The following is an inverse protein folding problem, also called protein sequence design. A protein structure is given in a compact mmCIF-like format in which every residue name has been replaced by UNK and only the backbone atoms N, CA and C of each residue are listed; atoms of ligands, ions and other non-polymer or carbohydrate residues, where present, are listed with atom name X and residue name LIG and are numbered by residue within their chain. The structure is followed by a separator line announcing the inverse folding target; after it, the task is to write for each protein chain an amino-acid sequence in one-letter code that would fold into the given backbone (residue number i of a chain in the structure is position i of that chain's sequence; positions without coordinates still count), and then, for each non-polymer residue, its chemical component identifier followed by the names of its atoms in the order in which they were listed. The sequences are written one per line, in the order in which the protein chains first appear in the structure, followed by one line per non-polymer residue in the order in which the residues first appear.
data_IF_342451117513
#
_entry.id   IF_342451117513
#
_cell.length_a   1.000
_cell.length_b   1.000
_cell.length_c   1.000
_cell.angle_alpha   90.00
_cell.angle_beta   90.00
_cell.angle_gamma   90.00
#
_symmetry.space_group_name_H-M   'P 1'
#
loop_
_entity.id
_entity.type
_entity.pdbx_description
1 polymer ?
#
# COMPACT_ATOMS: atom_id res chain seq x y z
N UNK A 1 -4.63 -31.17 3.63
CA UNK A 1 -4.28 -31.42 5.03
C UNK A 1 -3.80 -30.16 5.73
N UNK A 2 -4.88 -29.24 5.72
CA UNK A 2 -4.58 -27.73 6.01
C UNK A 2 -5.69 -27.09 6.93
N UNK A 3 -6.21 -27.39 8.32
CA UNK A 3 -6.91 -27.29 9.25
C UNK A 3 -6.56 -27.62 10.49
N UNK A 4 -5.71 -27.09 11.13
CA UNK A 4 -5.05 -27.20 12.37
C UNK A 4 -4.16 -26.34 12.67
N UNK A 5 -3.87 -25.00 13.18
CA UNK A 5 -3.03 -23.93 13.38
C UNK A 5 -3.38 -22.88 13.94
N UNK A 6 -5.00 -22.34 14.55
CA UNK A 6 -5.58 -21.80 15.10
C UNK A 6 -5.74 -22.46 16.82
N UNK A 7 -5.29 -21.32 17.27
CA UNK A 7 -5.01 -20.75 19.03
C UNK A 7 -3.79 -21.81 19.31
N UNK A 8 -2.90 -20.57 19.50
CA UNK A 8 -2.04 -20.42 21.01
C UNK A 8 -1.58 -19.21 21.54
N UNK A 9 -2.54 -19.02 21.96
CA UNK A 9 -2.08 -17.50 22.54
C UNK A 9 -1.04 -17.60 23.69
N UNK A 10 0.13 -16.78 23.36
CA UNK A 10 1.01 -16.46 24.24
C UNK A 10 0.80 -14.77 24.40
N UNK A 11 0.77 -14.25 25.89
CA UNK A 11 0.61 -13.85 26.77
C UNK A 11 0.86 -11.93 26.39
N UNK A 12 0.18 -11.14 26.19
CA UNK A 12 0.41 -9.61 25.53
C UNK A 12 1.11 -8.52 26.66
N UNK A 13 1.48 -7.74 26.48
CA UNK A 13 2.33 -6.69 27.13
C UNK A 13 0.79 -6.02 27.43
N UNK A 14 1.31 -5.29 28.34
CA UNK A 14 0.32 -4.17 28.51
C UNK A 14 0.60 -2.75 27.37
N UNK A 15 -0.35 -1.80 27.24
CA UNK A 15 0.55 -0.76 26.28
C UNK A 15 0.37 0.11 26.96
N UNK A 16 1.45 1.04 26.33
CA UNK A 16 1.25 2.95 27.23
C UNK A 16 0.95 3.89 26.10
N UNK A 17 0.50 4.64 26.85
CA UNK A 17 -0.09 6.52 25.91
C UNK A 17 1.06 6.36 24.82
N UNK A 18 1.87 6.31 24.39
CA UNK A 18 3.00 6.33 23.03
C UNK A 18 2.37 6.10 22.02
N UNK A 19 1.31 4.65 21.73
CA UNK A 19 0.96 4.13 20.78
C UNK A 19 -0.49 4.78 20.57
N UNK A 20 -0.93 5.74 21.18
CA UNK A 20 -1.76 6.25 20.57
C UNK A 20 -2.08 7.28 19.40
N UNK A 21 -1.66 8.74 19.50
CA UNK A 21 -1.04 9.11 18.24
C UNK A 21 -0.24 8.37 17.09
N UNK A 22 0.33 7.42 17.32
CA UNK A 22 1.02 6.38 16.48
C UNK A 22 -0.56 5.77 15.21
N UNK A 23 -1.10 4.75 16.30
CA UNK A 23 -2.29 4.57 15.54
C UNK A 23 -3.11 5.64 14.60
N UNK A 24 -3.31 6.82 14.89
CA UNK A 24 -4.22 7.55 14.28
C UNK A 24 -3.15 7.85 12.80
N UNK A 25 -2.18 8.18 12.57
CA UNK A 25 -1.62 8.03 11.47
C UNK A 25 -1.77 7.08 10.36
N UNK A 26 -1.53 5.79 11.05
CA UNK A 26 -2.03 4.52 10.09
C UNK A 26 -3.30 4.13 10.18
N UNK A 27 -4.79 4.70 10.98
CA UNK A 27 -5.75 4.67 10.69
C UNK A 27 -6.37 5.74 9.80
N UNK A 28 -5.63 7.36 9.95
CA UNK A 28 -5.84 8.06 9.01
C UNK A 28 -5.63 8.04 7.65
N UNK A 29 -4.42 7.36 7.47
CA UNK A 29 -4.38 6.82 6.25
C UNK A 29 -5.27 5.59 5.28
N UNK A 30 -5.48 4.88 5.87
CA UNK A 30 -6.35 3.75 5.48
C UNK A 30 -7.76 4.27 5.46
N UNK A 31 -8.39 5.44 6.07
CA UNK A 31 -9.43 5.92 6.11
C UNK A 31 -9.53 6.73 5.25
N UNK A 32 -8.12 7.46 4.55
CA UNK A 32 -8.50 8.59 3.36
C UNK A 32 -8.68 7.20 2.04
N UNK A 33 -7.97 5.86 2.02
CA UNK A 33 -7.87 5.06 1.08
C UNK A 33 -8.93 4.67 1.02
N UNK A 34 -9.95 3.93 2.01
CA UNK A 34 -11.01 3.83 1.98
C UNK A 34 -12.52 4.84 1.47
N UNK A 35 -11.91 6.04 1.92
CA UNK A 35 -12.69 7.33 1.00
C UNK A 35 -12.99 7.18 -0.43
N UNK A 36 -11.97 7.40 -1.06
CA UNK A 36 -11.32 7.48 -2.44
C UNK A 36 -12.18 6.56 -2.39
N UNK A 37 -12.26 4.89 -2.52
CA UNK A 37 -12.96 4.20 -2.96
C UNK A 37 -14.15 4.03 -3.08
N UNK A 38 -14.82 4.53 -2.02
CA UNK A 38 -16.59 4.68 -1.67
C UNK A 38 -16.76 5.62 -2.96
N UNK A 39 -16.13 6.59 -3.10
CA UNK A 39 -16.06 7.74 -3.29
C UNK A 39 -16.33 6.98 -5.02
N UNK A 40 -14.98 6.50 -5.76
CA UNK A 40 -15.30 5.93 -7.32
C UNK A 40 -16.17 5.01 -7.47
N UNK A 41 -16.78 3.81 -6.34
CA UNK A 41 -17.66 3.08 -6.33
C UNK A 41 -19.16 3.92 -6.71
N UNK A 42 -19.48 5.06 -5.81
CA UNK A 42 -20.23 5.57 -5.92
C UNK A 42 -20.71 6.21 -6.97
N UNK A 43 -19.47 7.07 -7.76
CA UNK A 43 -19.42 7.61 -9.02
C UNK A 43 -19.53 6.60 -9.85
N UNK A 44 -18.92 5.64 -9.78
CA UNK A 44 -19.75 4.13 -10.97
C UNK A 44 -20.88 3.95 -11.05
N UNK A 45 -21.18 3.75 -10.12
CA UNK A 45 -22.55 3.12 -9.85
C UNK A 45 -23.40 4.34 -9.92
N UNK A 46 -23.43 5.61 -9.62
CA UNK A 46 -24.09 6.96 -10.57
C UNK A 46 -24.12 7.03 -11.91
N UNK A 47 -23.19 6.92 -12.87
CA UNK A 47 -22.60 6.55 -14.26
C UNK A 47 -23.43 5.71 -14.82
N UNK A 48 -23.20 4.48 -14.69
CA UNK A 48 -23.51 3.15 -15.32
C UNK A 48 -25.10 2.94 -14.85
N UNK A 49 -25.62 3.10 -13.69
CA UNK A 49 -27.31 2.47 -13.60
C UNK A 49 -27.85 3.40 -12.98
N UNK A 50 -27.53 4.78 -12.87
CA UNK A 50 -27.94 6.21 -12.78
C UNK A 50 -29.78 6.40 -13.29
N UNK A 51 -30.22 6.15 -13.91
CA UNK A 51 -31.66 6.11 -14.95
C UNK A 51 -32.47 4.55 -14.41
N UNK A 52 -32.04 3.99 -13.59
CA UNK A 52 -32.52 2.71 -12.75
C UNK A 52 -32.87 2.58 -11.79
N UNK A 53 -32.56 3.38 -11.11
CA UNK A 53 -32.23 3.64 -9.28
C UNK A 53 -32.18 4.85 -8.70
N UNK A 54 -33.10 5.00 -7.99
CA UNK A 54 -32.78 6.30 -7.30
C UNK A 54 -31.46 6.56 -6.86
N UNK A 55 -31.15 7.91 -6.80
CA UNK A 55 -30.32 8.79 -6.69
C UNK A 55 -29.57 8.01 -5.60
N UNK A 56 -30.40 7.81 -4.44
CA UNK A 56 -29.81 7.73 -3.06
C UNK A 56 -29.29 6.69 -2.71
N UNK A 57 -29.71 5.22 -3.73
CA UNK A 57 -29.63 3.88 -3.45
C UNK A 57 -28.48 3.48 -4.30
N UNK A 58 -28.37 4.19 -5.59
CA UNK A 58 -27.14 3.83 -6.85
C UNK A 58 -25.95 4.49 -5.92
N UNK A 59 -25.82 5.66 -4.98
CA UNK A 59 -24.84 6.65 -4.67
C UNK A 59 -24.39 5.60 -3.29
N UNK A 60 -25.98 4.81 -2.66
CA UNK A 60 -25.61 3.96 -1.22
C UNK A 60 -24.55 2.39 -1.40
N UNK A 61 -25.45 1.77 -2.85
CA UNK A 61 -24.82 0.62 -3.30
C UNK A 61 -23.29 0.89 -4.20
N UNK A 62 -23.21 1.88 -4.35
CA UNK A 62 -22.02 1.71 -5.26
C UNK A 62 -20.71 2.53 -4.11
N UNK A 63 -21.03 2.94 -3.02
CA UNK A 63 -20.25 4.13 -1.57
C UNK A 63 -19.73 2.50 -0.66
N UNK A 64 -20.91 1.78 -0.80
CA UNK A 64 -20.86 0.64 0.58
C UNK A 64 -19.84 -0.79 -0.14
N UNK A 65 -20.60 -0.78 -1.67
CA UNK A 65 -19.32 -1.46 -2.31
C UNK A 65 -17.91 -1.36 -2.65
N UNK A 66 -17.86 0.04 -2.66
CA UNK A 66 -16.11 0.51 -2.49
C UNK A 66 -15.40 0.19 -1.17
N UNK A 67 -16.18 0.92 -0.25
CA UNK A 67 -16.27 0.93 1.19
C UNK A 67 -15.43 -0.38 1.72
N UNK A 68 -16.41 -1.58 1.53
CA UNK A 68 -16.26 -2.93 1.84
C UNK A 68 -14.86 -3.43 1.94
N UNK A 69 -14.28 -3.77 1.00
CA UNK A 69 -13.06 -4.59 1.14
C UNK A 69 -11.88 -3.84 1.98
N UNK A 70 -11.91 -2.80 2.06
CA UNK A 70 -10.88 -2.09 3.48
C UNK A 70 -11.73 -2.48 4.81
N UNK A 71 -12.64 -3.54 4.97
CA UNK A 71 -12.82 -3.55 6.61
C UNK A 71 -11.74 -4.64 7.29
N UNK A 72 -11.49 -4.78 5.98
CA UNK A 72 -9.92 -6.25 6.60
C UNK A 72 -8.93 -5.63 7.55
N UNK A 73 -8.84 -3.99 7.52
CA UNK A 73 -8.31 -3.41 8.38
C UNK A 73 -8.66 -3.51 9.58
N UNK A 74 -9.50 -4.04 10.35
CA UNK A 74 -10.49 -4.57 11.36
C UNK A 74 -9.43 -5.56 12.08
N UNK A 75 -8.81 -6.95 11.17
CA UNK A 75 -7.94 -7.95 11.21
C UNK A 75 -6.26 -7.18 11.88
N UNK A 76 -6.12 -5.92 11.82
CA UNK A 76 -4.59 -5.24 11.94
C UNK A 76 -5.01 -5.39 13.37
N UNK A 77 -5.74 -5.17 13.95
CA UNK A 77 -6.15 -4.99 15.68
C UNK A 77 -5.84 -6.58 16.28
N UNK A 78 -6.04 -7.47 15.44
CA UNK A 78 -5.67 -8.72 15.88
C UNK A 78 -4.31 -9.34 15.87
N UNK A 79 -3.66 -9.19 15.05
CA UNK A 79 -2.32 -9.81 14.45
C UNK A 79 -1.85 -8.77 13.41
N UNK A 80 -1.20 -7.62 13.60
CA UNK A 80 -0.69 -6.75 12.38
C UNK A 80 0.71 -7.47 11.71
N UNK A 81 1.37 -8.32 12.41
CA UNK A 81 2.48 -8.84 11.25
C UNK A 81 1.50 -10.35 10.24
N UNK A 82 0.61 -11.10 11.21
CA UNK A 82 -0.48 -11.77 10.48
C UNK A 82 -0.81 -11.17 8.79
N UNK A 83 -1.71 -9.84 9.44
CA UNK A 83 -2.72 -9.12 8.84
C UNK A 83 -1.81 -8.52 7.46
N UNK A 84 -0.39 -8.29 7.90
CA UNK A 84 0.53 -7.62 6.32
C UNK A 84 0.81 -8.77 5.45
N UNK A 85 1.23 -9.92 6.14
CA UNK A 85 1.66 -11.35 5.64
C UNK A 85 0.88 -11.64 4.67
N UNK A 86 -0.41 -12.05 5.35
CA UNK A 86 -1.62 -13.10 4.81
C UNK A 86 -3.14 -12.14 4.54
N UNK A 87 -3.45 -11.52 5.56
CA UNK A 87 -4.73 -11.61 5.57
C UNK A 87 -5.25 -10.12 4.92
N UNK A 88 -4.51 -8.52 4.59
CA UNK A 88 -5.01 -7.99 3.67
C UNK A 88 -4.51 -7.97 2.35
N UNK A 89 -5.70 -7.55 1.95
CA UNK A 89 -6.17 -7.36 0.31
C UNK A 89 -6.10 -9.00 0.00
N UNK A 90 -6.76 -10.14 0.65
CA UNK A 90 -7.38 -11.18 0.37
C UNK A 90 -8.76 -11.46 0.27
N UNK A 91 -9.50 -11.96 1.17
CA UNK A 91 -10.73 -12.47 0.80
C UNK A 91 -11.28 -11.66 0.72
N UNK A 92 -11.49 -10.17 0.57
CA UNK A 92 -12.17 -9.51 0.57
C UNK A 92 -12.03 -8.50 -0.84
N UNK A 93 -10.78 -8.46 -1.15
CA UNK A 93 -10.63 -8.28 -2.73
C UNK A 93 -10.60 -9.16 -3.64
N UNK A 94 -11.04 -10.38 -3.29
CA UNK A 94 -11.18 -11.56 -4.06
C UNK A 94 -12.28 -11.17 -5.21
N UNK A 95 -11.73 -11.54 -6.23
CA UNK A 95 -12.83 -11.24 -7.90
C UNK A 95 -13.75 -12.25 -7.79
N UNK A 96 -12.97 -13.47 -6.98
CA UNK A 96 -14.33 -14.75 -6.82
C UNK A 96 -14.90 -14.57 -6.01
N UNK A 97 -14.73 -13.89 -4.69
CA UNK A 97 -15.66 -13.73 -3.97
C UNK A 97 -16.43 -12.54 -4.09
N UNK A 98 -16.59 -11.43 -5.36
CA UNK A 98 -16.80 -10.65 -5.58
C UNK A 98 -18.49 -10.52 -5.92
N UNK A 99 -18.93 -11.88 -6.45
CA UNK A 99 -20.51 -11.63 -6.25
C UNK A 99 -21.09 -12.35 -4.57
N UNK A 100 -20.31 -13.33 -4.13
CA UNK A 100 -20.54 -13.34 -2.98
C UNK A 100 -21.26 -12.20 -1.59
N UNK A 101 -19.46 -11.17 -2.00
CA UNK A 101 -19.95 -9.90 -0.85
C UNK A 101 -21.06 -8.62 -1.76
N UNK A 102 -21.02 -8.66 -2.92
CA UNK A 102 -21.82 -7.88 -3.52
C UNK A 102 -23.89 -8.13 -3.54
N UNK A 103 -23.80 -9.69 -2.94
CA UNK A 103 -25.05 -10.32 -2.97
C UNK A 103 -25.24 -10.17 -1.47
N UNK A 104 -24.36 -10.48 -0.47
CA UNK A 104 -24.30 -10.06 1.51
C UNK A 104 -24.55 -8.43 1.30
N UNK A 105 -24.10 -7.40 0.71
CA UNK A 105 -24.14 -5.58 1.07
C UNK A 105 -25.52 -5.47 0.42
N UNK A 106 -25.76 -5.91 -0.94
CA UNK A 106 -27.12 -5.89 -1.71
C UNK A 106 -28.44 -6.31 -0.86
N UNK A 107 -28.33 -7.57 0.04
CA UNK A 107 -29.56 -7.75 0.87
C UNK A 107 -29.16 -6.57 2.29
N UNK A 108 -28.42 -6.57 2.33
CA UNK A 108 -28.36 -5.19 3.36
C UNK A 108 -28.95 -4.13 3.09
N UNK A 109 -28.70 -3.57 1.98
CA UNK A 109 -29.38 -2.67 1.78
C UNK A 109 -30.79 -2.92 1.47
N UNK A 110 -31.14 -3.89 0.82
CA UNK A 110 -32.67 -3.96 0.83
C UNK A 110 -33.42 -4.30 1.76
N UNK A 111 -32.48 -4.62 2.97
CA UNK A 111 -33.26 -4.55 4.29
C UNK A 111 -33.36 -3.43 5.15
N UNK A 112 -32.38 -2.62 5.11
CA UNK A 112 -31.93 -1.10 5.29
C UNK A 112 -33.16 -0.14 5.12
N UNK A 113 -34.38 -0.69 4.07
CA UNK A 113 -35.15 0.56 3.49
C UNK A 113 -35.33 0.03 1.85
N UNK A 114 -34.32 -0.55 0.97
CA UNK A 114 -34.53 -0.62 0.11
C UNK A 114 -35.32 -1.36 -0.49
N UNK A 115 -36.04 -2.39 0.63
CA UNK A 115 -37.32 -3.38 -0.44
C UNK A 115 -38.12 -2.61 -1.52
N UNK A 116 -38.08 -1.51 -1.49
CA UNK A 116 -39.13 -0.59 -2.77
C UNK A 116 -38.45 -0.56 -4.03
N UNK A 117 -36.66 -0.80 -4.22
CA UNK A 117 -36.01 -1.00 -5.23
C UNK A 117 -35.86 -2.38 -5.83
N UNK A 118 -35.31 -2.48 -6.57
CA UNK A 118 -35.12 -3.19 -7.72
C UNK A 118 -33.41 -4.40 -7.08
N UNK A 119 -33.70 -5.06 -6.30
CA UNK A 119 -33.04 -5.30 -5.55
C UNK A 119 -31.67 -5.83 -6.63
N UNK A 120 -31.72 -6.46 -7.86
CA UNK A 120 -30.80 -6.69 -8.98
C UNK A 120 -30.01 -5.26 -9.27
N UNK A 121 -30.41 -4.34 -9.38
CA UNK A 121 -29.81 -2.78 -9.60
C UNK A 121 -29.36 -2.54 -8.29
N UNK A 122 -29.58 -2.89 -7.10
CA UNK A 122 -29.01 -2.78 -5.74
C UNK A 122 -27.41 -3.63 -5.82
N UNK A 123 -27.56 -5.29 -6.38
CA UNK A 123 -26.57 -6.14 -6.41
C UNK A 123 -25.58 -5.61 -7.58
N UNK A 124 -25.90 -5.41 -8.55
CA UNK A 124 -25.13 -4.42 -10.00
C UNK A 124 -24.40 -3.30 -8.87
N UNK A 125 -24.93 -2.30 -8.49
CA UNK A 125 -24.59 -0.84 -7.58
C UNK A 125 -23.48 -0.92 -6.54
N UNK A 126 -23.37 -2.93 -6.05
CA UNK A 126 -22.30 -3.04 -4.93
C UNK A 126 -21.46 -4.08 -5.56
N UNK A 127 -21.61 -4.35 -6.59
CA UNK A 127 -20.81 -5.40 -7.33
C UNK A 127 -20.12 -4.16 -8.41
N UNK A 128 -20.58 -3.49 -8.78
CA UNK A 128 -19.72 -2.34 -9.33
C UNK A 128 -18.74 -1.62 -8.81
N UNK A 129 -19.48 -1.05 -7.31
CA UNK A 129 -18.54 -0.31 -6.05
C UNK A 129 -16.96 -1.62 -5.96
N UNK A 130 -17.36 -2.61 -5.75
CA UNK A 130 -16.43 -3.44 -5.14
C UNK A 130 -15.31 -3.92 -6.51
N UNK A 131 -16.10 -4.00 -7.85
CA UNK A 131 -15.54 -4.10 -8.91
C UNK A 131 -14.23 -3.34 -9.24
N UNK A 132 -14.67 -2.23 -8.96
CA UNK A 132 -14.00 -0.76 -8.86
C UNK A 132 -13.31 -0.54 -7.88
N UNK A 133 -13.44 -0.93 -6.49
CA UNK A 133 -12.47 -1.02 -5.39
C UNK A 133 -11.27 -1.62 -5.55
N UNK A 134 -11.53 -2.96 -6.52
CA UNK A 134 -10.20 -3.88 -6.36
C UNK A 134 -9.53 -3.61 -7.68
N UNK A 135 -10.19 -3.30 -8.72
CA UNK A 135 -9.17 -2.80 -9.84
C UNK A 135 -8.59 -1.25 -9.25
N UNK A 136 -8.55 -0.54 -9.06
CA UNK A 136 -8.19 0.65 -7.89
C UNK A 136 -7.44 0.64 -7.49
N UNK A 137 -7.47 -1.00 -6.34
CA UNK A 137 -5.94 -1.24 -6.06
C UNK A 137 -4.90 -2.10 -6.55
N UNK A 138 -5.29 -2.86 -7.56
CA UNK A 138 -4.75 -3.51 -8.45
C UNK A 138 -3.67 -2.21 -9.44
N UNK A 139 -4.12 -1.19 -9.52
CA UNK A 139 -3.57 -0.30 -10.40
C UNK A 139 -2.46 0.24 -9.18
N UNK A 140 -2.58 0.06 -7.97
CA UNK A 140 -1.44 0.87 -7.08
C UNK A 140 -0.39 0.16 -6.86
N UNK A 141 0.65 0.63 -6.00
CA UNK A 141 1.73 -0.07 -5.75
C UNK A 141 1.81 -1.29 -4.38
N UNK A 142 0.53 -1.65 -3.76
CA UNK A 142 0.74 -2.96 -3.35
C UNK A 142 -0.65 -4.15 -4.29
N UNK A 143 0.17 -5.05 -3.51
CA UNK A 143 -0.15 -6.25 -4.28
C UNK A 143 -1.16 -6.94 -3.47
N UNK A 144 -2.11 -7.67 -4.89
CA UNK A 144 -3.85 -7.89 -4.08
C UNK A 144 -3.80 -9.77 -4.68
N UNK A 145 -4.47 -10.43 -3.78
CA UNK A 145 -4.78 -11.93 -4.29
C UNK A 145 -6.16 -11.99 -4.38
N UNK A 146 -6.10 -11.36 -6.52
CA UNK A 146 -7.43 -11.77 -6.91
C UNK A 146 -8.27 -12.88 -7.21
N UNK A 147 -7.64 -14.24 -7.16
CA UNK A 147 -7.96 -15.47 -7.15
C UNK A 147 -8.30 -16.31 -5.84
N UNK A 148 -8.37 -15.40 -4.36
CA UNK A 148 -8.33 -16.11 -3.38
C UNK A 148 -9.96 -16.87 -3.31
N UNK A 149 -10.06 -18.16 -3.04
CA UNK A 149 -9.27 -18.92 -2.30
C UNK A 149 -8.79 -19.94 -3.04
N UNK A 150 -8.67 -19.76 -4.59
CA UNK A 150 -8.37 -20.89 -5.44
C UNK A 150 -6.42 -21.01 -5.85
N UNK A 151 -5.95 -19.45 -5.36
CA UNK A 151 -4.84 -19.15 -5.02
C UNK A 151 -4.31 -18.11 -4.74
N UNK A 152 -2.97 -18.06 -4.42
CA UNK A 152 -2.09 -17.23 -3.09
C UNK A 152 -1.47 -16.34 -4.12
N UNK A 153 -1.77 -15.99 -5.35
CA UNK A 153 -1.04 -15.18 -6.14
C UNK A 153 -1.37 -14.01 -6.20
N UNK A 154 -0.28 -12.94 -5.36
CA UNK A 154 -0.29 -11.66 -5.49
C UNK A 154 0.17 -10.98 -6.71
N UNK A 155 -0.73 -10.03 -7.11
CA UNK A 155 -0.12 -8.68 -8.01
C UNK A 155 -0.52 -7.56 -8.09
N UNK A 156 -0.06 -6.91 -8.34
CA UNK A 156 -0.01 -4.64 -9.11
C UNK A 156 0.67 -4.61 -10.31
N UNK A 157 -0.08 -3.91 -10.43
CA UNK A 157 0.57 -2.94 -11.92
C UNK A 157 1.29 -1.56 -11.22
N UNK A 158 1.48 -1.21 -10.21
CA UNK A 158 1.72 0.02 -9.55
C UNK A 158 2.29 1.33 -10.39
N UNK A 159 0.84 1.50 -10.77
CA UNK A 159 0.55 3.18 -11.75
C UNK A 159 0.70 4.06 -10.64
N UNK A 160 -0.20 4.24 -9.82
CA UNK A 160 -0.30 5.01 -8.87
C UNK A 160 0.00 5.03 -7.37
N UNK A 161 0.42 5.82 -6.52
CA UNK A 161 1.24 5.76 -5.57
C UNK A 161 -0.60 5.72 -4.52
N UNK A 162 -0.68 4.73 -3.59
CA UNK A 162 -1.68 4.14 -3.03
C UNK A 162 -2.89 5.13 -2.31
N UNK A 163 -2.42 6.06 -1.55
CA UNK A 163 -2.76 7.63 -1.04
C UNK A 163 -2.57 8.58 -2.27
N UNK A 164 -3.11 8.64 -3.24
CA UNK A 164 -3.18 9.76 -4.52
C UNK A 164 -3.97 10.83 -4.08
N UNK A 165 -3.45 12.15 -3.08
CA UNK A 165 -4.74 13.10 -2.94
C UNK A 165 -4.78 13.92 -4.38
N UNK A 166 -4.67 13.66 -5.34
CA UNK A 166 -4.73 14.40 -6.57
C UNK A 166 -5.84 13.58 -7.50
N UNK A 167 -5.48 12.03 -7.52
CA UNK A 167 -6.15 11.32 -7.95
C UNK A 167 -7.54 11.34 -7.24
N UNK A 168 -7.74 11.38 -5.78
CA UNK A 168 -8.92 11.16 -4.56
C UNK A 168 -9.49 12.48 -5.08
N UNK A 169 -9.08 13.60 -5.49
CA UNK A 169 -9.76 14.73 -5.88
C UNK A 169 -10.68 14.62 -6.91
N UNK A 170 -9.66 14.40 -8.19
CA UNK A 170 -10.61 14.18 -9.33
C UNK A 170 -11.85 13.40 -9.42
N UNK A 171 -11.82 12.41 -8.66
CA UNK A 171 -13.30 10.94 -8.16
C UNK A 171 -13.94 11.82 -7.10
N UNK A 172 -13.75 12.89 -6.63
CA UNK A 172 -14.52 13.65 -5.48
C UNK A 172 -15.34 14.68 -6.67
N UNK A 173 -14.52 15.44 -7.54
CA UNK A 173 -14.59 16.53 -8.61
C UNK A 173 -15.59 16.24 -9.51
N UNK A 174 -15.49 15.00 -9.55
CA UNK A 174 -16.15 13.74 -10.68
C UNK A 174 -17.67 13.48 -9.67
N UNK A 175 -17.56 13.03 -8.75
CA UNK A 175 -18.97 12.58 -8.59
C UNK A 175 -19.75 13.90 -8.29
N UNK A 176 -19.20 15.03 -7.47
CA UNK A 176 -19.75 16.16 -7.06
C UNK A 176 -20.54 16.85 -8.44
N UNK A 177 -19.57 17.16 -9.99
CA UNK A 177 -20.38 17.15 -11.03
C UNK A 177 -21.85 16.16 -11.41
N UNK A 178 -21.37 14.56 -11.37
CA UNK A 178 -22.18 13.94 -11.79
C UNK A 178 -23.70 14.13 -10.95
N UNK A 179 -22.87 14.65 -9.26
CA UNK A 179 -24.48 15.15 -8.43
C UNK A 179 -25.25 16.08 -9.23
N UNK A 180 -24.33 17.22 -9.56
CA UNK A 180 -25.06 18.36 -10.43
C UNK A 180 -25.57 18.43 -11.63
N UNK A 181 -25.10 17.27 -12.28
CA UNK A 181 -25.34 17.68 -13.70
C UNK A 181 -25.30 15.71 -14.36
N UNK A 182 -26.29 14.67 -13.82
CA UNK A 182 -26.25 13.53 -13.82
C UNK A 182 -26.18 13.32 -15.58
N UNK A 183 -26.07 13.80 -16.67
CA UNK A 183 -25.39 13.21 -17.61
C UNK A 183 -23.95 13.72 -18.29
N UNK A 184 -23.63 14.67 -17.21
CA UNK A 184 -21.72 14.75 -17.28
C UNK A 184 -20.97 13.82 -16.42
N UNK A 185 -21.69 12.96 -16.10
CA UNK A 185 -20.85 11.54 -15.31
C UNK A 185 -19.39 11.43 -16.10
N UNK A 186 -19.19 10.93 -17.32
CA UNK A 186 -18.13 10.73 -18.13
C UNK A 186 -16.98 11.95 -18.07
N UNK A 187 -17.19 13.18 -18.31
CA UNK A 187 -16.57 14.71 -18.16
C UNK A 187 -16.12 14.36 -16.76
N UNK A 188 -16.44 13.93 -15.96
CA UNK A 188 -15.61 13.80 -14.58
C UNK A 188 -15.03 12.59 -14.91
N UNK A 189 -14.93 11.42 -15.36
CA UNK A 189 -14.25 10.32 -15.04
C UNK A 189 -12.81 10.41 -16.22
N UNK A 190 -13.17 11.20 -17.24
CA UNK A 190 -12.28 11.94 -18.15
C UNK A 190 -10.93 12.51 -17.93
N UNK A 191 -11.09 13.14 -16.92
CA UNK A 191 -9.73 13.27 -16.13
C UNK A 191 -8.72 12.05 -15.53
N UNK A 192 -9.56 11.00 -14.65
CA UNK A 192 -9.57 10.22 -14.11
C UNK A 192 -8.53 9.27 -14.69
N UNK A 193 -8.82 9.23 -16.25
CA UNK A 193 -8.01 8.41 -17.53
C UNK A 193 -7.03 8.88 -17.95
N UNK A 194 -7.35 10.12 -18.03
CA UNK A 194 -6.16 11.19 -18.68
C UNK A 194 -4.96 10.75 -17.53
N UNK A 195 -5.25 11.20 -16.38
CA UNK A 195 -4.32 11.06 -15.13
C UNK A 195 -3.83 9.30 -14.71
N UNK A 196 -4.11 8.09 -15.25
CA UNK A 196 -3.86 7.28 -16.17
C UNK A 196 -2.66 6.87 -16.91
N UNK A 197 -3.39 7.51 -17.70
CA UNK A 197 -2.14 7.64 -19.07
C UNK A 197 -0.86 8.45 -18.38
N UNK A 198 -1.19 9.52 -17.76
CA UNK A 198 0.58 9.51 -17.61
C UNK A 198 0.85 9.32 -16.78
N UNK A 199 0.18 8.69 -15.69
CA UNK A 199 0.96 7.67 -14.87
C UNK A 199 1.38 6.63 -15.33
N UNK A 200 1.00 5.35 -16.66
CA UNK A 200 1.96 4.54 -17.04
C UNK A 200 3.00 5.23 -17.91
N UNK A 201 3.03 6.66 -18.34
CA UNK A 201 4.03 7.02 -19.38
C UNK A 201 5.32 7.42 -18.61
N UNK A 202 5.16 7.74 -17.31
CA UNK A 202 5.62 8.13 -16.38
C UNK A 202 6.80 6.48 -15.86
N UNK A 203 5.49 5.50 -15.60
CA UNK A 203 5.88 4.28 -15.24
C UNK A 203 7.24 4.06 -16.09
N UNK A 204 6.89 3.97 -17.72
CA UNK A 204 7.80 3.62 -18.37
C UNK A 204 8.92 4.34 -18.29
N UNK A 205 9.03 5.53 -18.13
CA UNK A 205 10.42 6.59 -18.25
C UNK A 205 10.88 6.20 -17.18
N UNK A 206 10.77 5.70 -15.82
CA UNK A 206 11.27 6.12 -15.04
C UNK A 206 11.80 4.28 -14.95
N UNK A 207 11.00 3.36 -15.60
CA UNK A 207 11.61 1.72 -15.98
C UNK A 207 12.82 1.41 -17.16
N UNK A 208 12.91 2.90 -18.18
CA UNK A 208 14.03 2.78 -19.04
C UNK A 208 15.10 3.75 -18.00
N UNK A 209 14.68 4.25 -17.41
CA UNK A 209 16.07 5.01 -16.39
C UNK A 209 16.70 3.81 -15.17
N UNK A 210 15.75 3.33 -14.77
CA UNK A 210 16.54 1.87 -13.78
C UNK A 210 17.17 0.83 -14.43
N UNK A 211 16.85 0.70 -16.04
CA UNK A 211 16.87 -0.45 -16.90
C UNK A 211 18.66 0.19 -17.21
N UNK A 212 18.82 1.13 -17.44
CA UNK A 212 19.92 1.82 -18.12
C UNK A 212 20.89 1.76 -17.17
N UNK A 213 20.45 1.68 -15.63
CA UNK A 213 21.40 2.00 -14.33
C UNK A 213 21.69 0.22 -14.49
N UNK A 214 20.65 -0.56 -14.43
CA UNK A 214 20.94 -1.80 -14.06
C UNK A 214 21.75 -2.73 -15.43
N UNK A 215 22.21 -1.96 -17.06
CA UNK A 215 22.98 -2.82 -17.48
C UNK A 215 24.19 -2.12 -17.41
N UNK A 216 24.79 -1.24 -16.54
CA UNK A 216 26.43 -1.07 -15.80
C UNK A 216 26.32 -2.04 -14.64
N UNK A 217 25.61 -2.73 -14.29
CA UNK A 217 25.90 -3.33 -12.81
C UNK A 217 25.98 -5.18 -13.30
N UNK A 218 26.94 -5.56 -12.94
CA UNK A 218 27.24 -6.78 -13.40
C UNK A 218 26.27 -7.99 -12.67
N UNK A 219 26.09 -7.25 -11.69
CA UNK A 219 25.17 -8.63 -10.49
C UNK A 219 23.46 -8.21 -10.75
N UNK A 220 23.32 -7.20 -11.63
CA UNK A 220 21.63 -6.85 -11.96
C UNK A 220 20.90 -8.23 -12.33
N UNK A 221 19.73 -8.31 -11.38
CA UNK A 221 18.89 -9.67 -11.38
C UNK A 221 17.52 -9.33 -11.85
N UNK A 222 17.28 -8.16 -11.41
CA UNK A 222 15.64 -7.98 -11.07
C UNK A 222 15.59 -6.34 -11.03
N UNK A 223 14.99 -5.01 -11.80
CA UNK A 223 14.77 -4.13 -11.90
C UNK A 223 13.01 -3.79 -11.63
N UNK A 224 12.86 -3.12 -10.57
CA UNK A 224 11.18 -2.70 -10.05
C UNK A 224 11.11 -0.78 -9.85
N UNK A 225 9.95 -0.64 -9.81
CA UNK A 225 9.65 0.76 -10.02
C UNK A 225 8.23 1.13 -9.76
N UNK A 226 8.15 1.90 -8.70
CA UNK A 226 7.41 2.11 -7.73
C UNK A 226 6.88 3.70 -7.57
N UNK A 227 5.37 4.23 -7.93
CA UNK A 227 4.71 5.57 -8.11
C UNK A 227 5.40 6.04 -6.80
N UNK A 228 5.81 6.96 -6.35
CA UNK A 228 6.10 8.04 -5.12
C UNK A 228 4.88 9.11 -4.87
N UNK A 229 4.50 9.57 -3.37
CA UNK A 229 3.38 10.67 -2.98
C UNK A 229 4.38 11.61 -3.62
N UNK A 230 2.89 12.92 -3.79
CA UNK A 230 3.52 14.21 -3.66
C UNK A 230 3.21 14.63 -4.98
N UNK A 231 3.61 13.83 -6.48
CA UNK A 231 3.75 13.97 -7.72
C UNK A 231 3.16 12.59 -8.78
N UNK A 232 2.36 12.79 -9.42
CA UNK A 232 2.94 11.64 -10.99
C UNK A 232 4.23 11.06 -10.72
N UNK A 233 5.00 11.97 -10.98
CA UNK A 233 6.39 12.26 -11.59
C UNK A 233 7.49 11.49 -10.59
N UNK A 234 6.98 11.49 -9.70
CA UNK A 234 7.90 11.00 -8.21
C UNK A 234 7.72 9.03 -8.39
N UNK A 235 9.16 8.58 -8.41
CA UNK A 235 9.56 7.18 -8.80
C UNK A 235 10.62 6.87 -7.46
N UNK A 236 10.24 5.81 -7.22
CA UNK A 236 11.29 4.74 -6.82
C UNK A 236 11.76 3.91 -7.49
N UNK A 237 13.05 3.51 -8.07
CA UNK A 237 13.63 2.88 -8.36
C UNK A 237 14.47 2.04 -7.53
N UNK A 238 14.40 0.77 -7.73
CA UNK A 238 15.41 -0.65 -7.64
C UNK A 238 15.40 -1.69 -8.25
N UNK A 239 17.31 -1.63 -8.30
CA UNK A 239 17.47 -2.58 -9.11
C UNK A 239 18.71 -3.76 -8.16
N UNK A 240 17.59 -5.09 -8.47
CA UNK A 240 17.87 -6.01 -7.08
C UNK A 240 19.50 -6.82 -7.58
N UNK A 241 20.28 -6.79 -6.74
CA UNK A 241 20.95 -8.04 -7.48
C UNK A 241 21.73 -8.98 -6.31
N UNK A 242 22.61 -9.97 -6.31
CA UNK A 242 22.66 -10.72 -5.45
C UNK A 242 22.65 -10.38 -3.85
N UNK A 243 23.91 -9.15 -3.69
CA UNK A 243 24.04 -9.07 -2.43
C UNK A 243 23.37 -8.24 -1.86
N UNK A 244 22.24 -7.33 -2.60
CA UNK A 244 21.68 -6.45 -1.86
C UNK A 244 20.77 -4.94 -2.95
N UNK A 245 20.57 -4.45 -3.00
CA UNK A 245 19.75 -3.68 -3.63
C UNK A 245 20.47 -2.33 -4.09
N UNK A 246 20.26 -1.56 -5.19
CA UNK A 246 20.37 -0.25 -5.55
C UNK A 246 18.90 0.24 -5.27
N UNK A 247 19.18 1.31 -4.69
CA UNK A 247 17.56 2.21 -4.23
C UNK A 247 17.83 3.68 -5.03
N UNK A 248 17.01 4.17 -5.80
CA UNK A 248 17.40 5.50 -6.03
C UNK A 248 16.05 6.78 -6.08
N UNK A 249 15.59 7.65 -5.43
CA UNK A 249 14.47 8.24 -5.46
C UNK A 249 13.99 9.71 -6.73
N UNK A 250 13.29 9.04 -7.95
CA UNK A 250 13.48 9.99 -8.92
C UNK A 250 12.57 11.05 -8.80
N UNK A 251 12.31 12.22 -9.44
CA UNK A 251 11.51 12.89 -9.62
C UNK A 251 11.68 12.98 -11.54
N UNK A 252 10.20 12.77 -12.46
CA UNK A 252 10.64 12.80 -13.51
C UNK A 252 10.58 14.20 -13.66
N UNK A 253 11.72 15.05 -15.33
CA UNK A 253 11.72 16.37 -15.57
C UNK A 253 13.33 16.86 -15.08
N UNK A 254 13.78 18.22 -15.43
CA UNK A 254 15.30 18.37 -15.17
C UNK A 254 15.11 19.51 -13.99
N UNK A 255 14.38 19.88 -13.18
CA UNK A 255 14.07 20.79 -11.71
C UNK A 255 13.48 19.90 -11.10
N UNK A 256 13.94 20.69 -9.28
CA UNK A 256 13.20 20.36 -8.17
C UNK A 256 11.51 20.49 -8.11
N UNK A 257 11.24 19.33 -7.74
CA UNK A 257 8.95 20.73 -7.19
C UNK A 257 9.44 21.67 -6.55
N UNK A 258 8.60 23.05 -7.08
CA UNK A 258 8.33 24.12 -6.32
C UNK A 258 7.01 23.82 -5.80
N UNK A 259 6.11 22.52 -5.93
CA UNK A 259 5.35 22.11 -5.05
C UNK A 259 5.30 22.02 -3.79
N UNK A 260 7.18 21.12 -3.53
CA UNK A 260 7.36 20.41 -2.54
C UNK A 260 7.09 21.59 -1.13
N UNK A 261 7.94 22.74 -1.51
CA UNK A 261 8.12 23.77 -0.55
C UNK A 261 6.44 24.01 -0.17
N UNK A 262 5.24 23.76 -0.83
CA UNK A 262 3.58 24.58 -0.24
C UNK A 262 3.41 23.23 1.15
N UNK A 263 4.02 21.73 1.04
CA UNK A 263 3.48 20.62 1.81
C UNK A 263 3.45 21.22 3.64
N UNK A 264 2.42 21.02 4.18
CA UNK A 264 2.17 21.99 5.56
C UNK A 264 3.22 21.64 6.54
N UNK A 265 3.25 19.94 6.50
CA UNK A 265 4.12 19.48 7.36
C UNK A 265 5.45 19.84 7.40
N UNK A 266 6.99 19.89 8.39
CA UNK A 266 8.07 19.89 8.01
C UNK A 266 8.49 18.46 7.27
N UNK A 267 8.27 17.14 7.88
CA UNK A 267 8.20 15.89 7.12
C UNK A 267 7.92 15.51 6.26
N UNK A 268 6.42 15.92 5.35
CA UNK A 268 6.34 16.15 4.21
C UNK A 268 6.94 16.91 3.33
N UNK A 269 7.12 18.10 3.42
CA UNK A 269 8.29 18.99 3.11
C UNK A 269 9.28 18.44 2.53
N UNK A 270 10.17 17.55 3.84
CA UNK A 270 11.81 17.07 3.42
C UNK A 270 11.43 16.02 2.49
N UNK A 271 10.33 15.06 2.81
CA UNK A 271 10.52 13.88 1.78
C UNK A 271 10.13 14.48 0.42
N UNK A 272 9.49 15.36 0.23
CA UNK A 272 8.93 16.09 -0.92
C UNK A 272 9.93 16.46 -1.89
N UNK A 273 11.00 16.95 -1.07
CA UNK A 273 12.09 17.67 -1.71
C UNK A 273 13.28 16.88 -1.90
N UNK A 274 13.44 15.46 -1.34
CA UNK A 274 14.09 14.55 -1.60
C UNK A 274 14.29 13.95 -2.89
N UNK A 275 13.06 13.79 -3.55
CA UNK A 275 12.83 13.14 -5.18
C UNK A 275 13.96 14.00 -6.20
N UNK A 276 14.96 13.41 -6.34
CA UNK A 276 16.36 14.17 -7.38
C UNK A 276 15.63 14.19 -8.91
N UNK A 277 16.12 14.83 -9.49
CA UNK A 277 15.89 14.96 -11.55
C UNK A 277 16.43 14.15 -11.95
N UNK A 278 16.08 13.65 -12.92
CA UNK A 278 17.13 12.19 -13.78
C UNK A 278 18.41 12.66 -14.29
N UNK A 279 18.98 13.82 -14.10
CA UNK A 279 20.38 14.53 -14.16
C UNK A 279 21.35 14.35 -13.02
N UNK A 280 20.72 14.28 -11.98
CA UNK A 280 21.10 14.29 -10.96
C UNK A 280 20.80 13.43 -10.03
N UNK A 281 20.43 12.57 -10.53
CA UNK A 281 20.10 10.88 -9.58
C UNK A 281 20.78 9.86 -8.83
N UNK A 282 20.75 10.27 -7.60
CA UNK A 282 21.79 9.34 -6.40
C UNK A 282 21.27 7.93 -6.51
N UNK A 283 22.06 7.23 -6.63
CA UNK A 283 21.72 5.68 -6.44
C UNK A 283 22.61 5.03 -5.13
N UNK A 284 21.79 4.51 -3.76
CA UNK A 284 22.12 4.19 -2.79
C UNK A 284 22.19 2.64 -2.75
N UNK A 285 23.16 2.09 -2.93
CA UNK A 285 23.46 0.46 -2.56
C UNK A 285 22.55 0.18 -0.38
N UNK A 286 21.84 -0.83 -0.76
CA UNK A 286 21.23 -1.57 0.59
C UNK A 286 21.62 -3.00 0.63
N UNK A 287 22.74 -3.32 1.43
CA UNK A 287 22.98 -5.02 1.38
C UNK A 287 21.87 -5.41 1.97
N UNK A 288 21.54 -6.97 1.28
CA UNK A 288 19.95 -7.59 2.30
C UNK A 288 20.79 -8.32 3.02
N UNK A 289 22.02 -8.73 3.38
CA UNK A 289 22.26 -9.50 4.78
C UNK A 289 23.31 -8.95 5.15
N UNK A 290 24.87 -8.47 4.15
CA UNK A 290 25.69 -8.32 4.93
C UNK A 290 25.76 -6.76 5.51
N UNK A 291 26.61 -6.54 6.31
CA UNK A 291 27.24 -4.99 7.12
C UNK A 291 28.59 -5.17 7.64
N UNK A 292 29.25 -4.18 7.28
CA UNK A 292 30.18 -3.47 7.88
C UNK A 292 30.91 -4.44 9.14
N UNK A 293 30.05 -4.69 10.15
CA UNK A 293 30.39 -5.89 11.52
C UNK A 293 30.56 -6.99 11.13
N UNK A 294 30.37 -7.82 9.82
CA UNK A 294 30.66 -8.75 10.02
C UNK A 294 29.98 -10.24 10.01
N UNK A 295 28.05 -9.47 10.16
CA UNK A 295 27.15 -10.69 10.93
C UNK A 295 26.52 -11.00 9.69
N UNK A 296 26.87 -11.01 8.52
CA UNK A 296 26.19 -11.38 7.42
C UNK A 296 25.84 -12.52 7.46
N UNK A 297 26.14 -14.02 7.51
CA UNK A 297 26.07 -15.10 8.08
C UNK A 297 25.10 -15.25 8.83
N UNK A 298 24.96 -14.69 9.78
CA UNK A 298 24.01 -14.63 11.47
C UNK A 298 22.66 -14.14 10.86
N UNK A 299 23.35 -13.32 9.72
CA UNK A 299 21.74 -12.47 9.53
C UNK A 299 21.28 -13.42 8.80
N UNK A 300 22.09 -13.89 7.47
CA UNK A 300 21.54 -14.78 6.61
C UNK A 300 20.37 -15.67 7.43
N UNK A 301 21.35 -16.64 8.39
CA UNK A 301 20.54 -17.26 8.84
C UNK A 301 19.33 -17.32 9.92
N UNK A 302 19.46 -16.24 10.25
CA UNK A 302 18.27 -15.56 10.72
C UNK A 302 16.93 -15.45 10.13
N UNK A 303 17.38 -14.78 9.07
CA UNK A 303 16.36 -14.13 7.98
C UNK A 303 15.74 -15.52 7.28
N UNK A 304 16.17 -17.00 7.51
CA UNK A 304 15.86 -17.86 7.27
C UNK A 304 15.41 -18.76 7.97
N UNK A 305 15.11 -18.95 9.40
CA UNK A 305 14.60 -19.42 10.57
C UNK A 305 12.95 -18.90 10.44
N UNK A 306 12.57 -20.35 11.35
CA UNK A 306 11.03 -20.44 11.46
C UNK A 306 10.42 -18.48 11.83
N UNK A 307 11.47 -18.19 12.58
CA UNK A 307 10.51 -17.04 13.63
C UNK A 307 10.39 -15.97 12.52
N UNK A 308 11.04 -15.26 11.39
CA UNK A 308 10.51 -14.71 10.66
C UNK A 308 10.40 -14.77 9.50
N UNK A 309 9.52 -16.34 9.48
CA UNK A 309 8.61 -16.40 8.08
C UNK A 309 7.83 -15.41 7.87
N UNK A 310 7.18 -15.29 8.72
CA UNK A 310 5.70 -14.06 8.19
C UNK A 310 6.46 -12.87 7.30
N UNK A 311 7.54 -12.46 8.33
CA UNK A 311 8.53 -11.59 8.36
C UNK A 311 8.77 -11.50 6.38
N UNK A 312 9.13 -13.26 6.03
CA UNK A 312 9.81 -13.05 4.83
C UNK A 312 8.81 -12.78 3.70
N UNK A 313 7.01 -13.35 4.18
CA UNK A 313 6.06 -13.49 3.46
C UNK A 313 5.75 -12.55 2.62
N UNK A 314 5.77 -11.24 4.23
CA UNK A 314 5.41 -10.10 3.88
C UNK A 314 6.37 -9.26 3.00
N UNK A 315 7.63 -9.50 3.27
CA UNK A 315 8.76 -8.51 2.37
C UNK A 315 8.83 -8.76 0.77
N UNK A 316 8.96 -7.85 0.32
CA UNK A 316 9.54 -8.22 -1.08
C UNK A 316 10.35 -7.53 -1.57
N UNK A 317 11.02 -6.29 -1.22
CA UNK A 317 12.74 -6.24 -1.51
C UNK A 317 13.56 -5.77 0.15
N UNK A 318 13.52 -7.20 0.60
CA UNK A 318 14.27 -6.97 1.85
C UNK A 318 15.68 -6.25 1.89
N UNK A 319 15.89 -5.92 3.36
CA UNK A 319 17.30 -5.45 2.97
C UNK A 319 17.85 -4.81 4.47
N UNK A 320 18.49 -5.09 4.80
CA UNK A 320 19.38 -4.98 6.53
C UNK A 320 19.62 -3.66 6.58
N UNK A 321 18.79 -3.45 8.12
CA UNK A 321 18.79 -1.86 8.84
C UNK A 321 19.41 -1.98 9.47
N UNK A 322 20.51 -1.31 9.26
CA UNK A 322 21.89 -0.85 10.13
C UNK A 322 21.25 0.54 11.56
N UNK A 323 21.24 0.11 12.91
CA UNK A 323 21.13 1.10 13.39
C UNK A 323 22.07 1.20 14.73
N UNK A 324 22.76 2.38 14.89
CA UNK A 324 23.99 2.36 15.19
C UNK A 324 23.89 1.63 17.40
N UNK A 325 24.40 0.36 17.39
CA UNK A 325 24.75 0.05 18.68
C UNK A 325 24.21 0.90 19.69
N UNK A 326 23.25 0.74 20.77
CA UNK A 326 22.45 1.58 21.83
C UNK A 326 22.33 0.56 23.02
N UNK A 327 22.17 -0.23 22.67
CA UNK A 327 21.81 -1.70 23.64
C UNK A 327 22.63 -2.73 24.21
N UNK A 328 22.51 -3.18 25.42
CA UNK A 328 23.44 -4.28 25.85
C UNK A 328 22.92 -5.86 25.05
N UNK A 329 21.72 -5.67 24.46
CA UNK A 329 21.27 -6.67 23.10
C UNK A 329 22.03 -6.74 21.86
N UNK A 330 22.41 -8.04 21.21
CA UNK A 330 22.86 -7.81 19.75
C UNK A 330 21.38 -8.38 19.41
N UNK A 331 21.23 -7.09 18.07
CA UNK A 331 19.92 -7.51 17.51
C UNK A 331 20.15 -7.15 16.03
N UNK A 332 19.79 -7.76 15.34
CA UNK A 332 19.72 -7.95 13.26
C UNK A 332 18.26 -7.40 13.33
N UNK A 333 18.51 -6.36 12.55
CA UNK A 333 17.14 -5.48 11.66
C UNK A 333 16.87 -5.86 10.59
N UNK A 334 16.09 -5.69 9.99
CA UNK A 334 15.79 -6.06 8.23
C UNK A 334 14.18 -4.82 8.30
N UNK A 335 14.16 -4.19 6.96
CA UNK A 335 13.39 -3.15 6.82
C UNK A 335 12.79 -3.86 5.14
N UNK A 336 11.84 -3.61 4.44
CA UNK A 336 11.55 -3.70 2.94
C UNK A 336 11.92 -2.40 2.32
N UNK A 337 12.30 -2.08 1.27
CA UNK A 337 12.53 -1.29 0.93
C UNK A 337 11.13 -0.86 -0.02
N UNK A 338 9.94 -1.32 -0.15
CA UNK A 338 9.45 -0.86 -1.17
C UNK A 338 8.63 0.09 0.13
N UNK A 339 8.41 -0.31 1.12
CA UNK A 339 7.49 1.25 1.97
C UNK A 339 8.63 1.95 2.60
N UNK A 340 9.94 2.36 2.05
CA UNK A 340 10.90 3.25 2.60
C UNK A 340 10.21 4.40 1.59
N UNK A 341 10.00 5.43 2.43
CA UNK A 341 9.92 7.05 1.85
C UNK A 341 11.48 7.86 2.07
N UNK A 342 12.01 8.38 1.05
CA UNK A 342 12.97 9.54 1.07
C UNK A 342 12.90 10.25 2.39
N UNK A 343 14.09 10.50 3.29
CA UNK A 343 14.67 11.24 4.28
C UNK A 343 13.77 10.60 5.50
N UNK A 344 12.47 9.52 5.53
CA UNK A 344 11.71 8.87 6.66
C UNK A 344 12.51 7.61 7.21
N UNK A 345 12.24 8.20 8.25
CA UNK A 345 12.35 6.03 9.05
C UNK A 345 11.65 5.26 8.18
N UNK A 346 11.63 4.09 8.00
CA UNK A 346 10.66 2.99 7.07
C UNK A 346 9.66 2.41 8.69
N UNK A 347 8.93 2.22 8.20
CA UNK A 347 7.58 1.89 8.79
C UNK A 347 7.82 0.45 9.21
N UNK A 348 8.55 -0.57 8.78
CA UNK A 348 8.19 -1.49 8.83
C UNK A 348 9.70 -2.01 8.95
N UNK A 349 10.20 -2.28 10.24
CA UNK A 349 11.37 -2.63 10.76
C UNK A 349 11.53 -3.60 11.91
N UNK A 350 11.68 -5.05 11.49
CA UNK A 350 11.49 -6.67 11.57
C UNK A 350 12.23 -7.31 11.90
N UNK A 351 12.97 -7.79 13.14
CA UNK A 351 14.32 -8.67 13.45
C UNK A 351 14.04 -9.35 14.22
N UNK A 352 15.36 -9.79 14.77
CA UNK A 352 15.58 -10.69 16.27
C UNK A 352 16.33 -10.36 17.48
N UNK A 353 16.68 -10.00 18.39
CA UNK A 353 17.47 -9.74 19.47
C UNK A 353 17.89 -10.87 20.27
N UNK A 354 18.92 -11.27 20.78
CA UNK A 354 19.53 -12.18 21.79
C UNK A 354 20.21 -11.16 22.75
N UNK A 355 20.08 -12.27 24.11
CA UNK A 355 20.94 -11.60 25.02
C UNK A 355 22.19 -12.57 24.77
N UNK A 356 23.34 -12.45 25.31
CA UNK A 356 24.60 -12.84 25.26
C UNK A 356 24.38 -14.66 25.59
N UNK A 357 23.76 -14.92 26.20
CA UNK A 357 23.12 -16.46 27.12
C UNK A 357 21.61 -17.07 26.50
N UNK A 358 20.88 -15.41 25.56
CA UNK A 358 19.74 -16.46 25.18
C UNK A 358 19.29 -16.81 24.16
N UNK A 359 18.37 -17.65 23.48
CA UNK A 359 17.74 -17.66 22.06
C UNK A 359 17.42 -16.29 21.33
N UNK A 360 17.33 -16.26 20.42
CA UNK A 360 16.95 -15.17 19.39
C UNK A 360 15.30 -15.09 19.63
N UNK A 361 15.01 -13.93 19.84
CA UNK A 361 13.34 -13.56 20.21
C UNK A 361 12.81 -12.37 19.20
N UNK A 362 11.97 -12.82 18.27
CA UNK A 362 11.49 -11.71 17.48
C UNK A 362 10.79 -10.28 17.86
N UNK A 363 11.52 -9.73 16.84
CA UNK A 363 11.39 -8.13 17.69
C UNK A 363 10.98 -7.47 16.50
N UNK A 364 10.27 -6.39 16.58
CA UNK A 364 10.05 -5.29 15.86
C UNK A 364 10.37 -3.72 16.12
N UNK A 365 10.99 -2.90 15.51
CA UNK A 365 11.01 -1.74 16.00
C UNK A 365 9.54 -0.75 15.87
N UNK A 366 9.97 -0.21 17.32
CA UNK A 366 8.79 0.96 17.17
C UNK A 366 9.05 2.40 16.49
N UNK A 367 8.07 2.75 15.08
CA UNK A 367 8.12 3.45 14.39
C UNK A 367 8.02 4.99 14.92
N UNK A 368 9.53 4.98 16.20
CA UNK A 368 9.38 6.31 16.52
C UNK A 368 9.77 7.33 15.51
N UNK A 369 8.71 8.35 16.05
CA UNK A 369 9.16 10.04 15.60
C UNK A 369 10.35 10.04 16.13
N UNK A 370 11.59 10.83 15.12
CA UNK A 370 12.32 11.09 15.24
C UNK A 370 12.01 12.17 16.40
N UNK A 371 12.91 12.27 17.49
CA UNK A 371 13.29 13.35 18.08
C UNK A 371 13.17 14.31 17.84
N UNK A 372 12.18 15.16 17.57
CA UNK A 372 12.08 16.94 17.11
C UNK A 372 13.35 17.30 17.51
N UNK A 373 14.50 17.77 16.62
CA UNK A 373 15.09 19.08 17.26
C UNK A 373 14.80 19.59 15.97
#
# INVERSE_FOLDING_TARGET
MATRRLLRSAGHPRFSASQTARRERLWALAVVDTLTHAVIGALGARTLIAQRLPRRWSLAAGALGGFFPDIDYLWFLLDPLQFHAYWHRSFTHSLLMLPLWALLLSVTLYLLGGRKQNGWLLYLGCALGLGLHIAADLITAWDLQLFWPLSDWRTSLAWIFVIDPWFSALALTALLLCWRWPHAGWLGAAPLVLWLIWSIQYKQQALELAQAFAQQQAEAAQVSVWPQPFSPRNWKLLVSGTHGHWQAHLRLGDSRSRLADYWPHPWLRSTAQAYQPHSALIWQFHPRFDSPQGDGETALQLWHSEMLQDVRQFFSAPARYHQPDSSANHCLWFTDLIYSLPTQRPPFIYGACRSPSSVWQLSRQPVTATSAE
#
